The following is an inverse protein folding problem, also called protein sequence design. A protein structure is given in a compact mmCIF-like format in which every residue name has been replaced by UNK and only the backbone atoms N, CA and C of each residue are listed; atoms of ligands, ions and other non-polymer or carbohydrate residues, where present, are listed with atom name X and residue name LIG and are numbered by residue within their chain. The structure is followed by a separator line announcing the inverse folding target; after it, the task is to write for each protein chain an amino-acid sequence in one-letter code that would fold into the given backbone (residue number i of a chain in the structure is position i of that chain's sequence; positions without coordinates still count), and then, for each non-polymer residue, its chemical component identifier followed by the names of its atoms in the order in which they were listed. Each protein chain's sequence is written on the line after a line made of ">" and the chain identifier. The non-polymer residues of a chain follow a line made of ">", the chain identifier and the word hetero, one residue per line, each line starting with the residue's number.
data_IF_775308770248
#
_entry.id   IF_775308770248
#
_cell.length_a   1.000
_cell.length_b   1.000
_cell.length_c   1.000
_cell.angle_alpha   90.00
_cell.angle_beta   90.00
_cell.angle_gamma   90.00
#
_symmetry.space_group_name_H-M   'P 1'
#
loop_
_entity.id
_entity.type
_entity.pdbx_description
1 polymer ?
#
# COMPACT_ATOMS: atom_id res chain seq x y z
N UNK A 1 -21.19 -1.91 51.07
CA UNK A 1 -20.23 -0.93 49.93
C UNK A 1 -21.48 -1.40 48.35
N UNK A 2 -22.38 -0.47 47.88
CA UNK A 2 -23.33 -0.85 47.16
C UNK A 2 -22.65 -0.90 45.97
N UNK A 3 -22.58 -2.08 45.38
CA UNK A 3 -21.45 -2.20 43.85
C UNK A 3 -22.12 -1.35 42.53
N UNK A 4 -21.32 0.08 42.49
CA UNK A 4 -22.13 0.57 41.30
C UNK A 4 -21.67 -0.07 39.58
N UNK A 5 -22.68 -0.61 39.15
CA UNK A 5 -23.19 -1.69 37.89
C UNK A 5 -22.23 -0.61 37.03
N UNK A 6 -21.40 -1.96 36.26
CA UNK A 6 -20.58 -1.16 35.25
C UNK A 6 -21.78 -0.61 34.18
N UNK A 7 -21.73 0.76 33.56
CA UNK A 7 -22.36 0.77 32.28
C UNK A 7 -22.06 -0.31 31.20
N UNK A 8 -22.60 -0.25 30.12
CA UNK A 8 -22.39 -1.56 29.07
C UNK A 8 -21.39 -1.25 28.11
N UNK A 9 -20.96 0.32 28.01
CA UNK A 9 -19.54 0.76 27.33
C UNK A 9 -18.32 0.29 27.67
N UNK A 10 -18.25 0.72 29.57
CA UNK A 10 -17.17 -0.05 30.63
C UNK A 10 -17.32 -1.64 30.73
N UNK A 11 -18.48 -2.34 30.05
CA UNK A 11 -18.27 -3.81 30.09
C UNK A 11 -17.71 -4.01 28.44
N UNK A 12 -17.57 -3.68 27.64
CA UNK A 12 -17.35 -3.50 26.24
C UNK A 12 -15.73 -3.56 26.26
N UNK A 13 -15.08 -2.86 27.07
CA UNK A 13 -13.44 -2.08 27.41
C UNK A 13 -13.72 -0.39 26.49
N UNK A 14 -14.31 0.11 26.65
CA UNK A 14 -14.44 1.53 26.32
C UNK A 14 -14.05 2.29 27.06
N UNK A 15 -13.88 1.67 28.62
CA UNK A 15 -13.14 2.57 29.51
C UNK A 15 -11.63 3.00 29.54
N UNK A 16 -11.23 3.26 28.33
CA UNK A 16 -9.74 3.17 28.19
C UNK A 16 -8.93 4.10 28.67
N UNK A 17 -8.56 4.16 30.21
CA UNK A 17 -7.78 4.93 30.99
C UNK A 17 -6.31 5.93 30.56
N UNK A 18 -6.01 4.83 29.08
CA UNK A 18 -4.89 5.15 28.47
C UNK A 18 -5.00 6.43 27.46
N UNK A 19 -6.39 7.08 27.00
CA UNK A 19 -6.55 7.62 26.41
C UNK A 19 -6.19 9.38 26.82
N UNK A 20 -5.72 9.65 27.81
CA UNK A 20 -5.45 10.50 28.74
C UNK A 20 -4.02 10.68 29.06
N UNK A 21 -2.64 9.63 28.43
CA UNK A 21 -1.69 9.22 28.62
C UNK A 21 -0.97 9.81 28.14
N UNK A 22 0.15 10.65 28.02
CA UNK A 22 0.79 11.68 27.01
C UNK A 22 1.98 10.26 26.15
N UNK A 23 2.10 9.12 26.43
CA UNK A 23 2.41 8.29 25.83
C UNK A 23 1.24 7.58 24.40
N UNK A 24 0.21 8.02 24.73
CA UNK A 24 -0.97 7.55 24.00
C UNK A 24 -0.84 8.87 22.74
N UNK A 25 -0.85 10.00 23.12
CA UNK A 25 -0.71 11.77 22.24
C UNK A 25 0.49 10.86 21.34
N UNK A 26 1.18 10.79 22.42
CA UNK A 26 3.00 10.65 21.73
C UNK A 26 3.23 9.62 20.36
N UNK A 27 2.29 8.37 20.55
CA UNK A 27 2.33 7.67 19.86
C UNK A 27 0.73 7.97 18.25
N UNK A 28 0.25 8.43 18.80
CA UNK A 28 -0.79 9.16 17.92
C UNK A 28 -0.21 10.26 16.87
N UNK A 29 0.35 11.32 17.26
CA UNK A 29 1.27 12.19 16.71
C UNK A 29 2.37 11.60 15.96
N UNK A 30 3.00 10.30 16.10
CA UNK A 30 3.81 9.65 15.84
C UNK A 30 3.28 9.45 14.76
N UNK A 31 2.59 8.14 14.73
CA UNK A 31 1.56 7.52 13.42
C UNK A 31 1.02 8.83 12.40
N UNK A 32 0.64 9.60 13.02
CA UNK A 32 -0.19 10.85 11.90
C UNK A 32 0.87 11.77 11.63
N UNK A 33 2.09 11.72 11.95
CA UNK A 33 3.40 12.46 11.54
C UNK A 33 3.72 11.44 9.93
N UNK A 34 3.64 9.53 10.11
CA UNK A 34 4.26 9.00 9.47
C UNK A 34 3.09 8.20 8.35
N UNK A 35 1.74 8.41 8.64
CA UNK A 35 1.14 7.39 7.87
C UNK A 35 1.17 7.42 6.78
N UNK A 36 1.86 8.40 5.94
CA UNK A 36 1.75 7.94 4.51
C UNK A 36 2.36 6.69 4.28
N UNK A 37 3.68 6.40 4.90
CA UNK A 37 4.72 5.43 4.83
C UNK A 37 4.11 3.96 5.29
N UNK A 38 3.50 4.33 6.32
CA UNK A 38 2.63 2.91 6.69
C UNK A 38 1.81 2.99 5.67
N UNK A 39 0.81 3.81 5.24
CA UNK A 39 -0.07 3.06 4.16
C UNK A 39 0.53 2.95 2.76
N UNK A 40 1.47 3.05 2.58
CA UNK A 40 2.27 2.57 1.50
C UNK A 40 2.43 1.16 1.27
N UNK A 41 3.47 0.97 2.72
CA UNK A 41 3.70 -0.41 3.25
C UNK A 41 2.34 -1.27 3.11
N UNK A 42 1.19 -0.82 4.15
CA UNK A 42 0.25 -1.56 3.78
C UNK A 42 -1.08 -1.96 2.74
N UNK A 43 -0.22 -1.32 1.83
CA UNK A 43 -1.16 -1.26 0.06
C UNK A 43 -0.39 -2.60 -0.25
N UNK A 44 0.99 -2.08 -0.09
CA UNK A 44 1.83 -3.15 -1.29
C UNK A 44 1.57 -4.66 -0.51
N UNK A 45 1.78 -4.60 0.96
CA UNK A 45 1.62 -5.70 1.47
C UNK A 45 -0.02 -6.45 1.24
N UNK A 46 -0.83 -5.68 1.71
CA UNK A 46 -2.38 -6.13 1.63
C UNK A 46 -3.08 -5.79 0.50
N UNK A 47 -2.93 -4.54 -0.52
CA UNK A 47 -3.61 -4.04 -1.68
C UNK A 47 -3.02 -5.10 -2.45
N UNK A 48 -1.94 -6.41 -3.37
CA UNK A 48 -2.08 -7.20 -4.03
C UNK A 48 -3.04 -7.65 -4.22
N UNK A 49 -3.69 -8.20 -3.36
CA UNK A 49 -4.84 -9.10 -3.25
C UNK A 49 -6.30 -8.45 -3.80
N UNK A 50 -6.29 -7.18 -3.79
CA UNK A 50 -7.42 -6.23 -4.82
C UNK A 50 -7.23 -6.24 -6.05
N UNK A 51 -6.27 -6.37 -6.61
CA UNK A 51 -5.50 -6.40 -8.06
C UNK A 51 -5.96 -7.66 -8.43
N UNK A 52 -5.57 -9.41 -8.08
CA UNK A 52 -5.85 -10.09 -8.19
C UNK A 52 -7.34 -10.45 -9.00
N UNK A 53 -8.24 -9.18 -8.62
CA UNK A 53 -9.51 -9.83 -8.94
C UNK A 53 -9.72 -9.07 -10.38
N UNK A 54 -9.06 -8.07 -10.91
CA UNK A 54 -9.27 -7.33 -11.44
C UNK A 54 -8.43 -8.45 -12.73
N UNK A 55 -9.08 -8.99 -13.59
CA UNK A 55 -9.21 -10.01 -14.88
C UNK A 55 -7.94 -10.12 -15.18
N UNK A 56 -7.45 -10.95 -15.16
CA UNK A 56 -6.48 -11.54 -16.42
C UNK A 56 -7.14 -12.32 -17.30
N UNK A 57 -8.16 -12.39 -17.74
CA UNK A 57 -9.24 -12.89 -18.53
C UNK A 57 -8.37 -12.19 -19.75
N UNK A 58 -7.47 -12.89 -20.22
CA UNK A 58 -7.19 -13.13 -21.88
C UNK A 58 -6.75 -11.56 -22.43
N UNK A 59 -5.69 -11.08 -22.84
CA UNK A 59 -4.84 -10.46 -24.14
C UNK A 59 -3.78 -11.38 -24.28
N UNK A 60 -3.36 -11.72 -25.53
CA UNK A 60 -2.51 -12.39 -25.99
C UNK A 60 -1.75 -11.33 -26.98
N UNK A 61 -0.67 -11.24 -26.53
CA UNK A 61 0.72 -10.33 -26.78
C UNK A 61 0.94 -9.10 -26.92
N UNK A 62 1.78 -8.15 -26.27
CA UNK A 62 2.46 -6.84 -26.25
C UNK A 62 2.65 -6.21 -24.97
N UNK A 63 3.66 -5.85 -24.74
CA UNK A 63 4.12 -4.71 -23.97
C UNK A 63 3.20 -3.35 -23.92
N UNK A 64 1.87 -3.55 -23.21
CA UNK A 64 1.49 -2.13 -23.12
C UNK A 64 2.11 -1.54 -21.60
N UNK A 65 2.92 -0.60 -22.21
CA UNK A 65 2.92 0.62 -21.48
C UNK A 65 1.60 0.99 -21.32
N UNK A 66 1.08 0.83 -20.09
CA UNK A 66 -0.68 1.04 -19.89
C UNK A 66 -0.88 2.36 -19.90
N UNK A 67 -1.94 2.59 -20.73
CA UNK A 67 -1.93 3.97 -21.21
C UNK A 67 -2.53 4.97 -19.66
N UNK A 68 -1.96 5.80 -19.21
CA UNK A 68 -2.24 6.44 -17.90
C UNK A 68 -1.98 7.36 -18.18
N UNK A 69 -3.65 7.67 -17.88
CA UNK A 69 -3.99 9.35 -17.98
C UNK A 69 -3.62 9.80 -16.73
N UNK A 70 -2.49 10.60 -16.47
CA UNK A 70 -2.01 12.42 -15.81
C UNK A 70 -2.75 12.99 -16.21
N UNK A 71 -3.56 13.91 -16.02
CA UNK A 71 -4.31 15.38 -16.37
C UNK A 71 -2.49 16.44 -15.90
N UNK A 72 -2.14 15.93 -15.30
CA UNK A 72 -0.82 17.05 -14.70
C UNK A 72 0.65 17.08 -15.27
N UNK A 73 0.71 16.25 -16.48
CA UNK A 73 2.04 16.30 -17.03
C UNK A 73 2.16 16.68 -18.28
N UNK A 74 2.95 17.41 -19.01
CA UNK A 74 2.41 17.66 -20.26
C UNK A 74 3.08 16.18 -21.28
N UNK A 75 2.45 15.65 -21.33
CA UNK A 75 2.55 14.40 -22.05
C UNK A 75 2.63 14.03 -23.06
N UNK A 76 2.18 15.53 -24.12
CA UNK A 76 2.06 15.34 -25.84
C UNK A 76 3.45 14.26 -26.49
N UNK A 77 4.56 14.42 -26.04
CA UNK A 77 5.94 13.90 -26.23
C UNK A 77 6.10 12.67 -26.14
N UNK A 78 4.77 12.07 -25.16
CA UNK A 78 5.40 10.58 -24.66
C UNK A 78 4.69 9.82 -25.12
N UNK A 79 3.77 9.96 -26.48
CA UNK A 79 2.74 9.14 -26.71
C UNK A 79 3.21 8.58 -27.77
N UNK A 80 4.56 9.88 -28.42
CA UNK A 80 4.68 8.91 -29.62
C UNK A 80 5.84 7.95 -29.80
N UNK A 81 6.53 7.72 -28.26
CA UNK A 81 7.65 7.03 -27.97
C UNK A 81 7.54 5.77 -27.72
N UNK A 82 6.13 5.05 -27.56
CA UNK A 82 5.53 3.57 -27.56
C UNK A 82 5.75 2.61 -28.26
N UNK A 83 6.50 3.18 -29.20
CA UNK A 83 6.37 2.31 -30.60
C UNK A 83 7.81 2.36 -31.09
N UNK A 84 8.30 1.41 -30.33
CA UNK A 84 10.32 1.14 -30.23
C UNK A 84 9.74 -0.33 -30.81
N UNK A 85 10.25 -1.01 -31.71
CA UNK A 85 10.04 -1.83 -32.63
C UNK A 85 11.00 -2.58 -31.63
N UNK A 86 10.83 -3.69 -31.38
CA UNK A 86 11.97 -4.69 -30.42
C UNK A 86 12.23 -5.82 -31.26
N UNK A 87 13.91 -5.67 -31.41
CA UNK A 87 14.44 -6.73 -32.09
C UNK A 87 14.32 -7.77 -31.22
N UNK A 88 13.61 -8.50 -31.99
CA UNK A 88 13.15 -10.00 -31.35
C UNK A 88 14.30 -11.33 -30.65
N UNK A 89 15.47 -10.65 -31.48
CA UNK A 89 16.23 -11.76 -31.49
C UNK A 89 17.69 -11.59 -30.68
N UNK A 90 17.74 -10.69 -29.80
CA UNK A 90 18.77 -9.62 -29.36
C UNK A 90 18.55 -9.89 -27.54
N UNK A 91 19.73 -10.21 -27.32
CA UNK A 91 20.05 -10.06 -25.52
C UNK A 91 20.45 -9.10 -25.00
N UNK A 92 20.15 -7.77 -24.40
CA UNK A 92 21.23 -7.20 -23.96
C UNK A 92 21.84 -6.99 -22.26
N UNK A 93 22.98 -6.77 -22.22
CA UNK A 93 23.58 -6.75 -20.99
C UNK A 93 23.42 -5.36 -20.07
N UNK A 94 22.85 -4.35 -20.78
CA UNK A 94 22.79 -2.90 -20.27
C UNK A 94 21.34 -2.30 -20.60
N UNK A 95 20.69 -1.62 -19.73
CA UNK A 95 19.85 -0.57 -20.33
C UNK A 95 20.71 0.53 -21.23
N UNK A 96 21.83 0.64 -21.53
CA UNK A 96 22.54 1.49 -22.37
C UNK A 96 23.23 0.59 -23.75
N UNK A 97 23.26 -0.43 -23.80
CA UNK A 97 23.39 -1.21 -24.80
C UNK A 97 22.04 -1.81 -25.16
N UNK A 98 20.95 -1.19 -25.12
CA UNK A 98 19.56 -1.89 -25.26
C UNK A 98 19.42 -0.47 -25.85
N UNK A 99 19.11 0.73 -25.06
CA UNK A 99 19.00 2.08 -26.08
C UNK A 99 19.91 2.57 -27.05
N UNK A 100 21.49 2.21 -26.86
CA UNK A 100 22.20 2.35 -28.33
C UNK A 100 21.42 1.71 -29.70
N UNK A 101 20.99 0.28 -29.12
CA UNK A 101 20.73 -0.97 -30.07
C UNK A 101 19.63 -0.10 -31.14
N UNK A 102 18.33 0.47 -29.89
CA UNK A 102 17.67 0.95 -30.46
C UNK A 102 17.45 2.20 -31.04
N UNK A 103 18.88 2.95 -30.94
CA UNK A 103 18.84 4.24 -31.66
C UNK A 103 19.59 3.72 -32.82
N UNK A 104 20.15 2.76 -33.27
CA UNK A 104 20.40 2.48 -34.55
C UNK A 104 18.71 2.33 -35.69
N UNK A 105 17.69 2.59 -35.00
CA UNK A 105 16.36 2.86 -35.94
C UNK A 105 16.34 4.07 -36.07
N UNK A 106 16.29 4.71 -37.12
CA UNK A 106 16.27 6.34 -37.66
C UNK A 106 15.24 7.18 -36.85
N UNK A 107 14.10 5.91 -37.13
CA UNK A 107 12.57 6.55 -36.48
C UNK A 107 12.31 6.21 -35.11
N UNK A 108 13.50 5.18 -33.93
CA UNK A 108 13.25 5.52 -32.89
C UNK A 108 14.81 6.60 -32.35
N UNK A 109 15.45 7.11 -32.89
CA UNK A 109 16.50 8.40 -32.74
C UNK A 109 15.99 9.19 -31.21
N UNK A 110 15.06 9.81 -31.33
CA UNK A 110 14.52 10.84 -31.06
C UNK A 110 13.89 10.84 -29.87
N UNK A 111 13.02 9.55 -30.13
CA UNK A 111 12.17 8.58 -28.72
C UNK A 111 13.35 7.85 -27.70
N UNK A 112 14.84 7.55 -28.01
CA UNK A 112 16.21 7.28 -27.68
C UNK A 112 16.22 7.67 -26.70
N UNK A 113 16.73 9.31 -27.64
CA UNK A 113 17.19 10.65 -26.86
C UNK A 113 16.44 10.81 -25.75
N UNK A 114 14.88 11.30 -26.18
CA UNK A 114 14.01 11.56 -24.57
C UNK A 114 14.08 10.85 -23.36
N UNK A 115 14.12 9.60 -23.48
CA UNK A 115 14.21 8.57 -22.75
C UNK A 115 15.39 8.95 -21.88
N UNK A 116 16.68 8.78 -22.85
CA UNK A 116 17.73 9.29 -21.79
C UNK A 116 18.17 10.26 -21.20
N UNK A 117 17.42 11.17 -21.48
CA UNK A 117 17.11 12.72 -21.11
C UNK A 117 16.34 12.63 -19.36
N UNK A 118 15.09 11.72 -19.68
CA UNK A 118 14.67 11.65 -18.42
C UNK A 118 15.32 10.95 -17.27
N UNK A 119 16.01 9.61 -17.83
CA UNK A 119 16.96 8.91 -17.12
C UNK A 119 17.66 9.81 -16.55
N UNK A 120 18.44 10.72 -17.23
CA UNK A 120 19.76 11.68 -16.56
C UNK A 120 19.39 12.56 -15.68
N UNK A 121 17.99 12.87 -15.84
CA UNK A 121 17.01 14.01 -14.50
C UNK A 121 16.71 13.06 -13.42
N UNK A 122 17.27 12.25 -13.39
CA UNK A 122 16.82 11.19 -12.20
C UNK A 122 15.85 11.46 -11.95
N UNK A 123 14.86 11.80 -12.67
CA UNK A 123 13.29 11.73 -12.69
C UNK A 123 12.60 9.88 -12.59
N UNK A 124 13.57 8.92 -13.38
CA UNK A 124 13.53 7.69 -13.95
C UNK A 124 14.28 6.50 -12.84
N UNK A 125 14.06 6.41 -11.44
CA UNK A 125 15.34 5.56 -11.07
C UNK A 125 14.60 3.99 -11.27
N UNK A 126 14.81 3.76 -12.93
CA UNK A 126 14.81 1.84 -13.39
C UNK A 126 16.03 1.04 -12.34
N UNK A 127 15.46 0.51 -11.18
CA UNK A 127 16.15 -0.61 -11.32
C UNK A 127 16.03 -1.88 -12.02
N UNK A 128 16.68 -2.36 -13.27
CA UNK A 128 16.50 -4.00 -14.02
C UNK A 128 16.76 -4.70 -12.76
N UNK A 129 15.75 -5.28 -12.10
CA UNK A 129 16.74 -6.66 -11.84
C UNK A 129 16.23 -7.84 -13.13
N UNK A 130 16.98 -8.65 -13.36
CA UNK A 130 16.94 -9.69 -13.72
C UNK A 130 16.68 -10.89 -13.05
N UNK A 131 15.89 -11.49 -12.78
CA UNK A 131 15.61 -12.67 -12.11
C UNK A 131 15.95 -13.83 -12.97
N UNK A 132 17.06 -14.17 -12.59
CA UNK A 132 17.19 -15.58 -13.30
C UNK A 132 16.93 -16.39 -12.44
N UNK A 133 15.29 -16.56 -12.91
CA UNK A 133 14.62 -17.91 -12.11
C UNK A 133 15.25 -19.20 -12.85
N UNK A 134 15.16 -20.01 -11.75
CA UNK A 134 15.88 -21.74 -11.44
C UNK A 134 15.30 -22.08 -13.21
N UNK A 135 16.18 -22.75 -13.73
CA UNK A 135 16.16 -24.11 -14.63
C UNK A 135 15.13 -25.08 -14.03
N UNK A 136 13.81 -24.79 -14.49
CA UNK A 136 12.82 -25.52 -14.58
C UNK A 136 12.71 -26.76 -15.65
N UNK A 137 13.05 -27.79 -16.03
CA UNK A 137 13.51 -28.80 -16.81
C UNK A 137 11.92 -29.11 -17.32
N UNK A 138 10.81 -28.37 -17.87
CA UNK A 138 9.80 -28.41 -18.91
C UNK A 138 10.12 -28.46 -19.70
N UNK A 139 9.18 -28.87 -21.09
CA UNK A 139 9.96 -28.88 -22.80
C UNK A 139 9.01 -27.65 -23.45
N UNK A 140 10.07 -27.10 -24.23
CA UNK A 140 9.54 -26.33 -25.39
C UNK A 140 8.35 -25.88 -24.59
N UNK A 141 8.59 -24.56 -24.22
CA UNK A 141 7.92 -23.22 -24.54
C UNK A 141 8.84 -22.10 -24.48
N UNK A 142 8.87 -21.28 -25.79
CA UNK A 142 9.10 -19.76 -25.87
C UNK A 142 8.95 -19.00 -24.85
N UNK A 143 9.43 -18.32 -23.76
CA UNK A 143 8.96 -17.88 -22.90
C UNK A 143 9.53 -16.69 -23.38
N UNK A 144 9.00 -15.29 -23.88
CA UNK A 144 9.33 -14.32 -23.76
C UNK A 144 10.01 -13.34 -22.45
N UNK A 145 11.36 -12.52 -22.66
CA UNK A 145 11.48 -12.20 -21.69
C UNK A 145 10.67 -10.57 -21.51
N UNK A 146 9.91 -10.89 -20.48
CA UNK A 146 9.17 -9.81 -19.48
C UNK A 146 9.87 -8.96 -19.22
N UNK A 147 10.32 -7.90 -19.58
CA UNK A 147 11.27 -6.81 -18.21
C UNK A 147 9.58 -6.59 -17.22
N UNK A 148 9.51 -6.88 -15.95
CA UNK A 148 8.97 -6.45 -14.98
C UNK A 148 10.03 -4.99 -14.27
N UNK A 149 9.24 -3.74 -14.51
CA UNK A 149 9.73 -2.75 -13.77
C UNK A 149 9.03 -2.30 -12.50
N UNK A 150 9.68 -3.04 -11.30
CA UNK A 150 9.28 -3.25 -10.10
C UNK A 150 8.77 -1.53 -9.51
N UNK A 151 9.63 -1.05 -10.18
CA UNK A 151 9.90 0.68 -9.87
C UNK A 151 8.80 2.02 -10.42
N UNK A 152 8.25 0.78 -11.47
CA UNK A 152 6.89 2.05 -12.35
C UNK A 152 5.14 2.69 -11.27
N UNK A 153 5.34 1.54 -10.28
CA UNK A 153 4.29 1.85 -9.30
C UNK A 153 4.61 2.63 -8.32
N UNK A 154 4.81 4.01 -8.87
CA UNK A 154 4.73 5.19 -7.97
C UNK A 154 3.50 5.58 -8.41
N UNK A 155 2.50 4.21 -8.02
CA UNK A 155 0.99 4.52 -8.27
C UNK A 155 0.91 5.61 -6.82
N UNK A 156 0.59 7.09 -7.29
CA UNK A 156 0.74 8.09 -6.42
C UNK A 156 -0.98 8.05 -5.96
N UNK A 157 -0.89 7.54 -4.88
CA UNK A 157 -2.76 8.00 -4.43
C UNK A 157 -3.21 8.57 -4.67
N UNK A 158 -4.06 9.20 -5.82
CA UNK A 158 -4.81 10.01 -6.17
C UNK A 158 -4.99 11.04 -4.60
N UNK A 159 -5.71 10.09 -4.03
CA UNK A 159 -6.56 11.12 -2.44
C UNK A 159 -6.25 10.13 -1.70
N UNK A 160 -5.33 10.27 -0.04
CA UNK A 160 -5.35 9.90 1.36
C UNK A 160 -5.65 11.07 1.93
N UNK A 161 -6.67 10.27 3.16
CA UNK A 161 -7.46 11.52 4.35
C UNK A 161 -7.25 10.55 5.17
N UNK A 162 -7.23 11.42 6.47
CA UNK A 162 -7.02 10.86 7.67
C UNK A 162 -7.94 11.68 8.23
N UNK A 163 -8.94 11.00 9.72
CA UNK A 163 -9.65 11.49 10.50
C UNK A 163 -9.89 11.25 11.45
N UNK A 164 -8.83 12.42 12.44
CA UNK A 164 -9.03 11.41 13.89
C UNK A 164 -10.08 11.38 14.72
N UNK A 165 -10.38 10.50 15.83
CA UNK A 165 -11.08 10.26 16.48
C UNK A 165 -12.93 10.14 16.34
N UNK A 166 -12.52 8.77 14.85
CA UNK A 166 -13.76 8.56 14.18
C UNK A 166 -14.93 7.65 14.85
N UNK A 167 -15.90 8.61 14.96
CA UNK A 167 -17.17 7.81 15.54
C UNK A 167 -18.14 6.42 14.59
N UNK A 168 -17.65 5.17 15.60
CA UNK A 168 -18.15 3.76 15.33
C UNK A 168 -19.83 4.47 15.58
N UNK A 169 -20.74 3.88 14.56
CA UNK A 169 -21.95 3.81 15.03
C UNK A 169 -22.34 2.57 14.38
N UNK A 170 -23.76 2.40 15.15
CA UNK A 170 -24.34 1.18 14.69
C UNK A 170 -25.54 1.72 13.85
N UNK A 171 -26.21 0.80 12.95
CA UNK A 171 -26.54 0.68 11.74
C UNK A 171 -28.03 1.62 11.87
N UNK A 172 -28.44 1.84 13.54
CA UNK A 172 -29.64 2.70 13.82
C UNK A 172 -28.92 3.88 14.35
N UNK A 173 -27.71 4.31 14.29
CA UNK A 173 -26.93 5.70 14.28
C UNK A 173 -26.97 5.40 16.22
N UNK A 174 -26.77 4.69 16.81
CA UNK A 174 -26.27 4.42 18.40
C UNK A 174 -25.12 4.53 18.19
N UNK A 175 -24.44 5.29 19.08
CA UNK A 175 -23.14 5.29 19.12
C UNK A 175 -22.25 4.34 20.02
N UNK A 176 -20.96 3.81 19.07
CA UNK A 176 -20.41 2.40 20.09
C UNK A 176 -19.15 3.11 20.49
N UNK A 177 -18.59 3.42 19.63
CA UNK A 177 -16.98 3.84 20.47
C UNK A 177 -16.75 4.89 19.45
N UNK A 178 -15.38 5.15 19.91
CA UNK A 178 -14.30 5.89 18.51
C UNK A 178 -13.13 5.20 18.48
N UNK A 179 -12.92 5.16 16.93
CA UNK A 179 -11.51 4.81 16.57
C UNK A 179 -10.58 5.93 16.64
N UNK A 180 -9.25 6.03 17.06
CA UNK A 180 -8.25 6.79 16.93
C UNK A 180 -8.09 7.37 15.41
N UNK A 181 -7.97 6.83 14.90
CA UNK A 181 -8.12 7.30 13.22
C UNK A 181 -8.43 6.18 12.53
N UNK A 182 -9.48 6.95 11.13
CA UNK A 182 -9.95 6.37 10.12
C UNK A 182 -8.94 6.76 9.03
N UNK A 183 -8.60 6.22 8.61
CA UNK A 183 -7.63 6.21 7.15
C UNK A 183 -8.43 6.03 5.94
N UNK A 184 -8.58 6.71 5.03
CA UNK A 184 -9.36 6.56 3.98
C UNK A 184 -8.03 6.76 2.54
N UNK A 185 -8.30 6.21 1.58
CA UNK A 185 -7.59 6.16 0.20
C UNK A 185 -8.19 5.63 -0.27
N UNK A 186 -8.49 6.30 -1.95
CA UNK A 186 -8.48 5.81 -3.12
C UNK A 186 -7.27 5.53 -4.18
N UNK A 187 -7.96 4.89 -5.11
CA UNK A 187 -6.65 4.02 -6.34
C UNK A 187 -7.49 4.45 -7.28
N UNK A 188 -6.65 5.22 -7.91
CA UNK A 188 -7.80 5.29 -9.78
C UNK A 188 -8.74 6.15 -9.77
N UNK A 189 -9.00 6.58 -8.56
CA UNK A 189 -10.68 7.33 -8.55
C UNK A 189 -11.97 5.98 -8.21
N UNK A 190 -11.37 4.69 -7.89
CA UNK A 190 -12.60 4.08 -7.55
C UNK A 190 -12.77 4.13 -5.90
N UNK A 191 -13.54 3.13 -5.35
CA UNK A 191 -13.76 3.20 -3.88
C UNK A 191 -12.80 2.95 -2.57
N UNK A 192 -13.04 4.26 -1.88
CA UNK A 192 -12.25 4.89 -1.20
C UNK A 192 -11.92 3.52 -0.15
N UNK A 193 -10.67 2.58 0.00
CA UNK A 193 -10.81 1.86 1.01
C UNK A 193 -10.64 2.36 2.46
N UNK A 194 -10.69 1.71 3.67
CA UNK A 194 -10.49 2.23 4.70
C UNK A 194 -9.26 1.55 5.88
N UNK A 195 -8.97 2.04 6.58
CA UNK A 195 -7.97 1.36 7.77
C UNK A 195 -9.23 2.07 9.07
N UNK A 196 -9.05 0.98 10.01
CA UNK A 196 -9.78 1.45 11.08
C UNK A 196 -8.48 1.67 12.12
N UNK A 197 -7.52 2.82 12.45
CA UNK A 197 -6.66 2.32 13.22
C UNK A 197 -6.69 2.68 14.88
N UNK A 198 -6.04 1.63 15.53
CA UNK A 198 -6.20 1.36 16.83
C UNK A 198 -4.68 1.79 17.97
N UNK A 199 -4.71 2.69 18.42
CA UNK A 199 -3.60 2.97 18.83
C UNK A 199 -3.55 3.01 20.37
N UNK A 200 -2.57 2.01 20.91
CA UNK A 200 -2.31 1.34 22.45
C UNK A 200 -1.19 1.10 22.93
N UNK A 201 -0.39 2.39 22.76
CA UNK A 201 1.29 1.98 23.81
C UNK A 201 1.63 1.33 25.02
N UNK A 202 0.71 0.91 24.90
CA UNK A 202 0.92 -0.85 26.17
C UNK A 202 -0.43 -1.33 26.17
N UNK A 203 -0.58 -3.07 25.80
CA UNK A 203 -1.82 -3.73 25.83
C UNK A 203 -1.94 -4.11 27.01
N UNK A 204 -2.56 -4.37 27.93
CA UNK A 204 -3.73 -4.73 29.05
C UNK A 204 -3.65 -6.33 29.05
N UNK A 205 -4.30 -6.50 27.90
CA UNK A 205 -5.03 -7.88 27.68
C UNK A 205 -5.60 -7.63 26.30
N UNK A 206 -4.75 -9.12 25.91
CA UNK A 206 -5.44 -9.22 24.36
C UNK A 206 -6.77 -9.60 24.01
N UNK A 207 -7.39 -10.30 25.34
CA UNK A 207 -8.91 -10.61 24.75
C UNK A 207 -9.82 -8.91 24.78
N UNK A 208 -9.12 -8.45 26.15
CA UNK A 208 -9.89 -6.88 25.86
C UNK A 208 -9.86 -6.17 24.76
N UNK A 209 -8.27 -6.03 24.17
CA UNK A 209 -8.53 -5.23 22.87
C UNK A 209 -8.92 -6.45 21.55
N UNK A 210 -9.23 -7.54 21.20
CA UNK A 210 -9.83 -8.40 20.48
C UNK A 210 -11.29 -8.00 20.40
N UNK A 211 -11.97 -7.97 21.93
CA UNK A 211 -13.54 -7.43 21.99
C UNK A 211 -13.69 -6.40 21.22
N UNK A 212 -12.79 -5.44 21.90
CA UNK A 212 -12.81 -3.92 20.75
C UNK A 212 -12.64 -3.61 19.43
N UNK A 213 -11.49 -4.46 19.14
CA UNK A 213 -11.57 -4.60 17.62
C UNK A 213 -12.32 -5.32 16.45
N UNK A 214 -13.08 -6.66 16.87
CA UNK A 214 -14.15 -7.12 16.68
C UNK A 214 -15.25 -6.46 17.06
N UNK A 215 -15.72 -5.65 18.05
CA UNK A 215 -16.56 -4.98 17.84
C UNK A 215 -16.82 -3.40 17.03
N UNK A 216 -15.59 -3.03 16.62
CA UNK A 216 -15.40 -2.31 15.46
C UNK A 216 -15.58 -2.91 13.65
N UNK A 217 -15.45 -3.73 13.79
CA UNK A 217 -15.35 -4.70 12.60
C UNK A 217 -17.17 -4.96 12.20
N UNK A 218 -17.59 -5.16 13.44
CA UNK A 218 -19.16 -6.00 13.61
C UNK A 218 -19.89 -4.65 12.75
N UNK A 219 -19.39 -3.39 12.86
CA UNK A 219 -20.52 -1.96 12.85
C UNK A 219 -19.32 -1.26 11.70
N UNK A 220 -18.05 -1.25 11.26
CA UNK A 220 -17.65 -0.46 10.18
C UNK A 220 -16.88 -1.43 9.39
N UNK A 221 -16.76 -0.92 8.24
CA UNK A 221 -16.24 -1.75 7.38
C UNK A 221 -15.12 -1.01 6.97
N UNK A 222 -13.87 -1.88 6.72
CA UNK A 222 -12.49 -1.56 6.79
C UNK A 222 -11.42 -2.17 7.00
N UNK A 223 -10.27 -2.34 7.19
CA UNK A 223 -9.11 -3.41 7.68
C UNK A 223 -8.64 -2.81 9.02
N UNK A 224 -8.58 -3.31 10.16
CA UNK A 224 -8.11 -2.88 11.40
C UNK A 224 -6.61 -3.00 11.06
N UNK A 225 -6.00 -1.72 12.16
CA UNK A 225 -4.17 -1.42 11.96
C UNK A 225 -4.22 -1.41 13.99
N UNK A 226 -3.39 -1.81 14.40
CA UNK A 226 -3.11 -2.03 15.64
C UNK A 226 -1.41 -1.17 15.78
N UNK A 227 -1.30 0.05 16.54
CA UNK A 227 -0.22 0.56 16.40
C UNK A 227 0.03 0.50 17.73
N UNK A 228 1.36 0.48 18.36
CA UNK A 228 1.97 -0.08 19.71
C UNK A 228 3.15 0.19 20.14
N UNK A 229 3.81 0.17 20.90
CA UNK A 229 5.26 0.10 21.48
C UNK A 229 5.22 -1.17 21.98
N UNK A 230 4.89 -2.00 22.59
CA UNK A 230 5.26 -2.99 22.60
C UNK A 230 5.29 -4.52 21.70
N UNK A 231 5.94 -4.99 21.64
CA UNK A 231 6.83 -6.06 20.78
C UNK A 231 5.94 -7.46 21.26
N UNK A 232 5.05 -7.67 20.19
CA UNK A 232 4.27 -8.54 20.11
C UNK A 232 4.49 -9.77 19.24
N UNK A 233 3.70 -10.86 18.91
CA UNK A 233 3.87 -11.78 18.51
C UNK A 233 2.90 -11.90 17.51
N UNK A 234 3.30 -11.14 16.29
CA UNK A 234 2.89 -11.13 15.09
C UNK A 234 1.99 -11.77 14.20
N UNK A 235 1.92 -13.24 14.09
CA UNK A 235 0.69 -14.24 13.91
C UNK A 235 -0.12 -14.43 14.78
N UNK A 236 -0.56 -13.77 16.36
CA UNK A 236 -1.78 -14.12 16.73
C UNK A 236 -2.26 -12.70 16.19
N UNK A 237 -2.10 -11.88 15.33
CA UNK A 237 -2.88 -10.68 14.81
C UNK A 237 -3.31 -11.04 13.37
N UNK A 238 -2.57 -11.58 12.72
CA UNK A 238 -2.60 -12.24 11.38
C UNK A 238 -3.74 -12.96 11.55
N UNK A 239 -3.71 -14.05 12.27
CA UNK A 239 -4.82 -14.97 12.78
C UNK A 239 -6.09 -14.40 12.99
N UNK A 240 -6.23 -13.20 13.23
CA UNK A 240 -7.50 -12.23 13.33
C UNK A 240 -7.77 -11.46 12.32
N UNK A 241 -7.50 -11.16 11.34
CA UNK A 241 -6.99 -10.39 10.07
C UNK A 241 -6.80 -8.68 11.08
N UNK A 242 -5.90 -8.87 11.71
CA UNK A 242 -5.35 -7.42 12.43
C UNK A 242 -4.12 -6.50 11.66
N UNK A 243 -3.78 -5.88 11.16
CA UNK A 243 -2.80 -5.65 10.75
C UNK A 243 -1.81 -4.84 11.99
N UNK A 244 -0.57 -5.49 12.10
CA UNK A 244 0.48 -5.04 13.70
C UNK A 244 0.89 -4.18 13.13
N UNK A 245 1.59 -2.99 14.11
CA UNK A 245 2.31 -1.91 13.21
C UNK A 245 3.09 -2.24 14.92
N UNK A 246 4.40 -2.51 15.15
CA UNK A 246 5.25 -2.12 16.04
C UNK A 246 6.06 -1.06 15.96
N UNK A 247 6.24 0.01 16.74
CA UNK A 247 6.50 1.21 17.14
C UNK A 247 7.95 1.19 17.83
N UNK A 248 8.95 1.27 17.36
CA UNK A 248 10.44 1.40 17.89
C UNK A 248 9.91 2.68 19.47
N UNK A 249 10.41 2.64 20.34
CA UNK A 249 10.48 3.73 21.03
C UNK A 249 12.25 4.03 21.20
N UNK A 250 12.43 5.83 20.03
CA UNK A 250 13.42 6.21 20.04
C UNK A 250 13.86 6.34 21.10
N UNK A 251 15.25 6.47 21.73
CA UNK A 251 15.74 6.78 22.94
C UNK A 251 16.36 8.18 22.58
N UNK A 252 15.21 8.93 23.12
CA UNK A 252 15.41 10.21 23.51
C UNK A 252 16.40 10.73 23.89
#
# INVERSE_FOLDING_TARGET
>A
MKSQSKTHMERMGFNDNELSTPEHDELCLYFYKNYEGYLRKLIDDYGSNLNQKIRTDKFPYGIHLSEYYDDRLNYGKLNESSNLIWPKDKQFESIDDFLNEASKNINNKEKVNAVKELIRQDEFKCNIGCETTQKLNVGQYDMEPYFYCPNVNHRRFADSKIKWEHPITSRTGYMIGYVDFLVTYSYSGKESNRFLVEIKPKIKSLGELFRQLNTYRAHQKGKIVLVTYEKLDEEIFKDQDVIYIHVERGKN
#
